data_IF_310169428073
#
_entry.id   IF_310169428073
#
_cell.length_a   1.000
_cell.length_b   1.000
_cell.length_c   1.000
_cell.angle_alpha   90.00
_cell.angle_beta   90.00
_cell.angle_gamma   90.00
#
_symmetry.space_group_name_H-M   'P 1'
#
loop_
_entity.id
_entity.type
_entity.pdbx_description
1 polymer ?
#
# COMPACT_ATOMS: atom_id res chain seq x y z
N UNK A 1 -31.34 -37.39 5.23
CA UNK A 1 -30.81 -36.61 4.40
C UNK A 1 -31.09 -35.17 3.99
N UNK A 2 -30.93 -33.92 5.21
CA UNK A 2 -31.35 -32.87 4.47
C UNK A 2 -30.81 -31.85 4.17
N UNK A 3 -30.00 -31.90 2.61
CA UNK A 3 -28.90 -30.59 3.04
C UNK A 3 -29.20 -29.22 2.25
N UNK A 4 -28.86 -28.09 3.91
CA UNK A 4 -29.08 -27.26 3.11
C UNK A 4 -28.36 -25.93 4.26
N UNK A 5 -26.64 -26.45 4.28
CA UNK A 5 -25.83 -25.89 4.96
C UNK A 5 -24.96 -24.76 4.11
N UNK A 6 -25.78 -23.54 3.68
CA UNK A 6 -24.82 -22.93 2.21
C UNK A 6 -24.62 -21.74 3.42
N UNK A 7 -23.24 -21.16 3.29
CA UNK A 7 -22.56 -20.47 4.60
C UNK A 7 -23.25 -19.35 3.97
N UNK A 8 -24.07 -18.37 4.63
CA UNK A 8 -24.12 -17.13 4.57
C UNK A 8 -22.94 -16.26 4.15
N UNK A 9 -23.18 -16.21 2.61
CA UNK A 9 -21.89 -15.16 2.46
C UNK A 9 -22.32 -13.87 2.73
N UNK A 10 -21.83 -13.68 4.35
CA UNK A 10 -21.59 -12.08 5.10
C UNK A 10 -21.94 -10.43 3.98
N UNK A 11 -22.43 -10.55 3.37
CA UNK A 11 -22.55 -9.68 2.04
C UNK A 11 -22.12 -8.03 3.00
N UNK A 12 -21.43 -7.76 3.82
CA UNK A 12 -20.97 -6.51 4.66
C UNK A 12 -20.31 -6.28 3.33
N UNK A 13 -20.84 -4.58 3.20
CA UNK A 13 -20.44 -3.40 2.13
C UNK A 13 -18.99 -3.90 2.31
N UNK A 14 -18.47 -4.12 1.49
CA UNK A 14 -16.99 -3.38 1.18
C UNK A 14 -16.62 -2.13 1.63
N UNK A 15 -16.47 -1.82 2.58
CA UNK A 15 -16.70 -0.23 3.50
C UNK A 15 -15.68 0.43 2.51
N UNK A 16 -16.01 1.10 1.23
CA UNK A 16 -14.16 2.27 0.41
C UNK A 16 -14.07 2.71 2.10
N UNK A 17 -12.34 2.66 2.36
CA UNK A 17 -11.15 2.80 2.76
C UNK A 17 -11.50 4.19 2.72
N UNK A 18 -11.30 5.39 3.32
CA UNK A 18 -11.73 6.82 3.91
C UNK A 18 -9.95 6.83 3.39
N UNK A 19 -10.30 8.65 3.08
CA UNK A 19 -8.81 9.34 2.33
C UNK A 19 -8.20 9.08 3.51
N UNK A 20 -8.43 9.27 4.75
CA UNK A 20 -7.38 9.55 5.66
C UNK A 20 -6.50 7.70 5.61
N UNK A 21 -7.48 6.78 5.62
CA UNK A 21 -6.85 5.55 5.65
C UNK A 21 -5.77 5.21 4.61
N UNK A 22 -6.55 5.64 3.16
CA UNK A 22 -5.59 5.88 2.43
C UNK A 22 -4.22 6.41 2.40
N UNK A 23 -4.14 7.66 3.21
CA UNK A 23 -2.90 8.47 3.04
C UNK A 23 -2.28 7.32 4.14
N UNK A 24 -2.25 7.35 5.36
CA UNK A 24 -1.51 6.42 6.57
C UNK A 24 -1.26 4.83 5.79
N UNK A 25 -1.76 4.54 4.88
CA UNK A 25 -0.94 3.28 3.94
C UNK A 25 -0.17 3.54 3.08
N UNK A 26 -0.15 4.76 3.02
CA UNK A 26 0.81 5.24 1.80
C UNK A 26 1.93 5.29 2.45
N UNK A 27 1.58 6.26 3.76
CA UNK A 27 2.76 6.52 4.53
C UNK A 27 4.05 5.61 4.88
N UNK A 28 2.61 4.61 5.08
CA UNK A 28 3.58 3.11 6.02
C UNK A 28 4.26 2.56 4.70
N UNK A 29 3.74 2.55 3.56
CA UNK A 29 4.29 1.59 2.63
C UNK A 29 5.98 2.34 2.04
N UNK A 30 5.69 3.29 1.91
CA UNK A 30 7.06 4.58 1.71
C UNK A 30 8.57 4.07 2.35
N UNK A 31 7.85 4.32 4.08
CA UNK A 31 8.68 3.75 4.90
C UNK A 31 9.19 2.44 5.18
N UNK A 32 8.19 1.41 4.91
CA UNK A 32 8.93 -0.23 4.41
C UNK A 32 9.37 -0.22 3.14
N UNK A 33 9.28 0.49 1.90
CA UNK A 33 9.70 0.56 0.88
C UNK A 33 11.76 1.19 1.42
N UNK A 34 11.82 2.02 1.80
CA UNK A 34 12.95 2.85 2.31
C UNK A 34 13.97 1.59 3.15
N UNK A 35 12.95 0.97 3.53
CA UNK A 35 13.53 -0.13 5.04
C UNK A 35 14.69 -0.81 4.22
N UNK A 36 13.46 -1.76 3.15
CA UNK A 36 14.22 -2.76 2.44
C UNK A 36 15.18 -1.98 1.25
N UNK A 37 15.02 -0.71 0.86
CA UNK A 37 16.22 -0.09 0.48
C UNK A 37 17.69 -0.34 1.18
N UNK A 38 17.56 -0.03 2.57
CA UNK A 38 18.67 -0.21 3.13
C UNK A 38 19.01 -1.58 3.82
N UNK A 39 18.04 -2.58 3.52
CA UNK A 39 18.37 -3.98 4.19
C UNK A 39 19.44 -4.39 3.22
N UNK A 40 20.49 -5.43 4.18
CA UNK A 40 21.42 -6.40 3.77
C UNK A 40 20.71 -7.49 3.23
N UNK A 41 20.60 -7.70 1.84
CA UNK A 41 19.79 -8.91 1.33
C UNK A 41 19.22 -8.64 -0.19
N UNK A 42 18.95 -9.45 -0.63
CA UNK A 42 17.94 -9.19 -1.78
C UNK A 42 16.71 -9.44 -1.32
N UNK A 43 16.26 -7.87 -1.82
CA UNK A 43 14.54 -7.52 -1.72
C UNK A 43 13.99 -6.97 -2.65
N UNK A 44 14.85 -7.47 -3.85
CA UNK A 44 14.05 -6.55 -5.10
C UNK A 44 12.99 -6.64 -5.79
N UNK A 45 11.91 -8.32 -5.20
CA UNK A 45 10.78 -8.92 -5.53
C UNK A 45 9.84 -7.70 -4.83
N UNK A 46 9.80 -7.89 -3.37
CA UNK A 46 9.32 -6.82 -2.32
C UNK A 46 9.30 -5.13 -2.70
N UNK A 47 10.75 -4.94 -2.89
CA UNK A 47 10.55 -3.55 -3.19
C UNK A 47 9.67 -3.52 -4.34
N UNK A 48 9.78 -3.93 -5.43
CA UNK A 48 9.00 -3.77 -6.27
C UNK A 48 7.12 -3.78 -6.48
N UNK A 49 6.55 -4.51 -5.81
CA UNK A 49 5.43 -5.12 -4.98
C UNK A 49 5.03 -3.48 -4.41
N UNK A 50 5.75 -3.37 -3.63
CA UNK A 50 5.83 -1.75 -2.59
C UNK A 50 5.71 -0.90 -3.47
N UNK A 51 6.57 -0.64 -4.63
CA UNK A 51 6.48 0.43 -5.71
C UNK A 51 5.32 0.36 -6.16
N UNK A 52 4.49 -0.38 -6.99
CA UNK A 52 3.57 -0.36 -7.39
C UNK A 52 2.25 0.10 -6.25
N UNK A 53 2.29 -0.67 -5.53
CA UNK A 53 1.00 -0.76 -4.51
C UNK A 53 1.58 1.31 -3.81
N UNK A 54 2.49 1.63 -3.74
CA UNK A 54 2.50 2.92 -3.60
C UNK A 54 2.44 4.28 -4.28
N UNK A 55 2.25 3.71 -5.81
CA UNK A 55 1.99 4.49 -6.92
C UNK A 55 0.37 4.19 -7.07
N UNK A 56 -0.39 3.21 -6.74
CA UNK A 56 -1.76 2.75 -6.65
C UNK A 56 -2.42 3.77 -5.56
N UNK A 57 -1.87 3.90 -4.63
CA UNK A 57 -1.88 4.62 -3.47
C UNK A 57 -1.93 6.31 -3.83
N UNK A 58 -1.00 6.07 -4.04
CA UNK A 58 -0.57 8.03 -4.84
C UNK A 58 -1.42 8.51 -5.79
N UNK A 59 -2.00 7.79 -6.69
CA UNK A 59 -2.88 7.84 -7.51
C UNK A 59 -4.55 8.28 -7.11
N UNK A 60 -4.56 6.85 -5.93
CA UNK A 60 -6.32 6.99 -5.21
C UNK A 60 -6.33 8.68 -4.78
N UNK A 61 -4.82 8.98 -4.28
CA UNK A 61 -4.84 10.21 -3.53
C UNK A 61 -4.63 11.28 -4.14
N UNK A 62 -4.71 11.48 -5.98
CA UNK A 62 -4.63 12.84 -6.46
C UNK A 62 -2.84 12.57 -7.20
N UNK A 63 -2.14 12.67 -6.53
CA UNK A 63 -0.58 12.62 -6.54
C UNK A 63 -0.53 12.21 -8.14
N UNK A 64 0.43 13.13 -8.76
CA UNK A 64 1.36 12.71 -10.13
C UNK A 64 2.41 12.00 -9.46
N UNK A 65 2.58 11.31 -10.44
CA UNK A 65 4.02 10.00 -10.31
C UNK A 65 5.31 10.70 -10.21
N UNK A 66 5.58 12.24 -10.37
CA UNK A 66 6.61 12.57 -10.16
C UNK A 66 6.80 13.09 -8.40
N UNK A 67 5.47 13.21 -8.03
CA UNK A 67 4.88 13.73 -6.57
C UNK A 67 5.29 12.31 -5.32
N UNK A 68 4.98 10.96 -6.15
CA UNK A 68 5.01 10.01 -5.41
C UNK A 68 6.63 9.61 -5.29
N UNK A 69 7.45 9.51 -6.88
CA UNK A 69 8.66 10.00 -6.52
C UNK A 69 9.65 11.08 -5.75
N UNK A 70 9.22 11.79 -5.73
CA UNK A 70 9.75 12.66 -4.58
C UNK A 70 9.61 12.06 -3.45
N UNK A 71 8.09 11.61 -3.04
CA UNK A 71 7.82 11.73 -1.48
C UNK A 71 8.42 10.26 -1.32
N UNK A 72 9.05 9.00 -2.24
CA UNK A 72 9.89 8.03 -1.96
C UNK A 72 11.45 8.62 -1.13
N UNK A 73 11.83 9.56 -2.16
CA UNK A 73 13.17 10.24 -1.83
C UNK A 73 13.08 11.14 -0.71
N UNK A 74 11.91 11.58 -0.23
CA UNK A 74 12.19 12.54 0.58
C UNK A 74 12.24 12.10 2.14
N UNK A 75 11.91 10.49 2.39
CA UNK A 75 12.28 9.61 3.71
C UNK A 75 13.40 9.46 3.71
N UNK A 76 14.02 9.38 2.59
CA UNK A 76 15.13 8.87 2.67
C UNK A 76 16.54 10.24 3.13
N UNK A 77 15.98 11.55 3.53
CA UNK A 77 16.88 11.84 4.08
C UNK A 77 16.71 12.66 5.44
N UNK A 78 15.76 12.78 5.86
CA UNK A 78 15.17 12.75 7.53
C UNK A 78 15.27 11.71 8.19
N UNK A 79 16.84 11.41 8.65
CA UNK A 79 17.11 10.42 9.51
C UNK A 79 18.54 11.11 9.97
#
# INVERSE_FOLDING_TARGET
MNMNGVPEVSSRPLKMRSQAEVKAQYEVKIKKYNELMQAQGDHREQRMELYAEIKLLGWVLGKKEKAVIDDLGSHHINR
#
